data_IF_912827099357
#
_entry.id   IF_912827099357
#
_cell.length_a   1.000
_cell.length_b   1.000
_cell.length_c   1.000
_cell.angle_alpha   90.00
_cell.angle_beta   90.00
_cell.angle_gamma   90.00
#
_symmetry.space_group_name_H-M   'P 1'
#
loop_
_entity.id
_entity.type
_entity.pdbx_description
1 polymer ?
#
# COMPACT_ATOMS: atom_id res chain seq x y z
N UNK A 1 2.53 25.01 -17.81
CA UNK A 1 2.55 25.21 -16.41
C UNK A 1 2.49 23.39 -15.94
N UNK A 2 3.29 23.38 -14.70
CA UNK A 2 3.34 21.82 -14.38
C UNK A 2 1.93 21.64 -13.81
N UNK A 3 1.26 21.00 -14.01
CA UNK A 3 -0.21 20.63 -13.40
C UNK A 3 0.30 19.92 -11.90
N UNK A 4 -1.04 21.04 -11.12
CA UNK A 4 -0.92 20.78 -9.53
C UNK A 4 -0.85 18.77 -9.07
N UNK A 5 0.17 18.39 -9.25
CA UNK A 5 0.17 16.94 -8.78
C UNK A 5 -0.21 16.71 -7.20
N UNK A 6 -0.50 15.37 -7.19
CA UNK A 6 -0.70 15.08 -5.08
C UNK A 6 0.95 15.26 -4.88
N UNK A 7 0.83 14.38 -3.40
CA UNK A 7 2.31 13.78 -2.73
C UNK A 7 1.56 12.67 -2.84
N UNK A 8 2.53 11.55 -2.79
CA UNK A 8 2.73 9.98 -2.14
C UNK A 8 3.57 10.31 -0.65
N UNK A 9 3.01 9.74 0.61
CA UNK A 9 3.61 10.01 1.72
C UNK A 9 3.45 8.26 2.20
N UNK A 10 4.77 8.04 2.50
CA UNK A 10 5.02 6.20 3.04
C UNK A 10 5.26 6.83 4.36
N UNK A 11 4.50 5.88 5.55
CA UNK A 11 4.94 5.67 6.73
C UNK A 11 5.42 4.28 6.89
N UNK A 12 7.14 3.82 7.54
CA UNK A 12 7.01 2.80 7.41
C UNK A 12 7.82 3.16 9.06
N UNK A 13 8.28 1.65 9.89
CA UNK A 13 8.41 1.71 10.80
C UNK A 13 8.19 0.14 11.42
N UNK A 14 9.11 -0.54 12.44
CA UNK A 14 8.48 -1.66 12.83
C UNK A 14 6.70 -2.44 13.09
N UNK A 15 6.55 -3.22 13.58
CA UNK A 15 5.71 -4.00 14.20
C UNK A 15 5.10 -3.02 15.42
N UNK A 16 3.34 -3.08 15.18
CA UNK A 16 2.90 -2.44 17.08
C UNK A 16 3.34 -0.92 16.79
N UNK A 17 3.98 0.07 16.22
CA UNK A 17 4.05 1.19 16.24
C UNK A 17 3.67 2.53 16.15
N UNK A 18 1.95 1.79 15.46
CA UNK A 18 0.75 2.55 15.44
C UNK A 18 0.51 3.15 13.80
N UNK A 19 1.78 2.98 13.10
CA UNK A 19 1.78 3.01 11.43
C UNK A 19 -0.13 3.38 10.82
N UNK A 20 -0.38 2.62 11.32
CA UNK A 20 -1.79 2.42 10.48
C UNK A 20 -2.85 3.69 11.47
N UNK A 21 -2.66 3.78 12.24
CA UNK A 21 -3.67 4.24 13.13
C UNK A 21 -3.00 6.13 13.21
N UNK A 22 -1.68 6.45 12.83
CA UNK A 22 -0.92 7.53 12.55
C UNK A 22 -1.31 7.67 10.68
N UNK A 23 -1.26 7.04 9.83
CA UNK A 23 -2.08 7.12 8.66
C UNK A 23 -3.17 7.53 8.84
N UNK A 24 -4.54 6.83 9.01
CA UNK A 24 -5.69 7.75 9.31
C UNK A 24 -5.26 8.85 9.69
N UNK A 25 -4.95 9.24 10.88
CA UNK A 25 -4.95 10.60 11.93
C UNK A 25 -4.62 11.52 10.31
N UNK A 26 -3.49 11.37 9.71
CA UNK A 26 -2.75 12.14 8.90
C UNK A 26 -3.71 12.47 7.65
N UNK A 27 -4.74 11.31 7.13
CA UNK A 27 -5.43 11.43 6.05
C UNK A 27 -6.58 12.47 6.45
N UNK A 28 -7.48 12.32 7.89
CA UNK A 28 -8.26 13.22 8.32
C UNK A 28 -8.51 14.74 8.30
N UNK A 29 -6.55 14.95 9.16
CA UNK A 29 -6.14 16.19 9.08
C UNK A 29 -6.32 16.78 7.69
N UNK A 30 -5.20 15.73 6.74
CA UNK A 30 -5.42 16.52 4.97
C UNK A 30 -6.86 16.44 4.69
N UNK A 31 -7.90 15.76 5.03
CA UNK A 31 -8.69 16.24 4.46
C UNK A 31 -9.74 17.72 5.41
N UNK A 32 -9.33 17.81 6.63
CA UNK A 32 -10.32 18.41 7.17
C UNK A 32 -9.52 20.10 7.12
N UNK A 33 -8.15 20.12 6.54
CA UNK A 33 -7.30 21.14 6.07
C UNK A 33 -7.81 21.46 4.89
N UNK A 34 -8.72 21.15 3.61
CA UNK A 34 -9.50 21.37 2.24
C UNK A 34 -8.68 20.42 0.98
N UNK A 35 -7.47 19.27 1.82
CA UNK A 35 -6.80 18.69 0.54
C UNK A 35 -7.54 17.10 0.43
N UNK A 36 -7.55 16.79 -0.30
CA UNK A 36 -7.60 15.83 -1.14
C UNK A 36 -6.85 14.64 -0.43
N UNK A 37 -7.09 13.68 0.23
CA UNK A 37 -5.78 12.59 0.47
C UNK A 37 -6.98 11.49 0.41
N UNK A 38 -6.12 10.47 0.57
CA UNK A 38 -6.63 8.93 0.43
C UNK A 38 -5.43 7.86 0.84
N UNK A 39 -5.91 7.10 1.97
CA UNK A 39 -5.30 5.76 2.40
C UNK A 39 -4.66 4.66 1.46
N UNK A 40 -3.52 4.60 1.38
CA UNK A 40 -3.39 3.23 0.22
C UNK A 40 -2.46 2.25 1.34
N UNK A 41 -2.98 0.93 1.49
CA UNK A 41 -2.15 -0.36 2.04
C UNK A 41 -1.43 -1.35 1.62
N UNK A 42 -0.28 -1.76 2.15
CA UNK A 42 0.54 -2.81 1.41
C UNK A 42 0.81 -3.28 2.43
N UNK A 43 0.44 -4.86 1.80
CA UNK A 43 0.12 -5.26 0.99
C UNK A 43 -1.52 -5.29 1.27
N UNK A 44 -2.59 -4.50 0.03
CA UNK A 44 -3.67 -4.31 0.20
C UNK A 44 -4.62 -5.52 1.32
N UNK A 45 -6.22 -5.22 1.59
CA UNK A 45 -6.59 -6.48 2.39
C UNK A 45 -6.84 -7.53 1.07
N UNK A 46 -6.66 -7.56 0.16
CA UNK A 46 -6.41 -8.70 -0.71
C UNK A 46 -5.99 -9.29 -1.64
N UNK A 47 -4.46 -8.92 -1.46
CA UNK A 47 -3.21 -9.47 -1.78
C UNK A 47 -2.63 -10.76 -0.74
N UNK A 48 -3.29 -11.81 -0.52
CA UNK A 48 -2.98 -13.20 -0.92
C UNK A 48 -1.88 -13.00 -2.28
N UNK A 49 -0.56 -13.03 -1.59
CA UNK A 49 0.49 -13.85 -2.48
C UNK A 49 0.07 -14.89 -2.44
N UNK A 50 -0.83 -15.24 -3.53
CA UNK A 50 -0.78 -16.97 -3.76
C UNK A 50 0.83 -17.59 -4.02
N UNK A 51 1.05 -18.46 -3.29
CA UNK A 51 2.41 -19.06 -3.76
C UNK A 51 2.51 -19.26 -5.54
N UNK A 52 3.09 -18.19 -5.77
CA UNK A 52 3.97 -18.99 -6.95
C UNK A 52 4.08 -20.22 -7.04
N UNK A 53 3.51 -21.26 -7.62
CA UNK A 53 3.23 -22.05 -7.62
C UNK A 53 5.06 -22.84 -7.84
N UNK A 54 5.25 -23.55 -6.99
CA UNK A 54 6.68 -23.90 -6.79
C UNK A 54 7.11 -24.73 -8.15
N UNK A 55 7.46 -24.65 -9.28
CA UNK A 55 7.54 -24.64 -10.76
C UNK A 55 8.92 -25.62 -10.47
N UNK A 56 8.66 -27.23 -10.34
CA UNK A 56 9.65 -28.15 -10.31
C UNK A 56 10.27 -27.85 -11.31
N UNK A 57 11.59 -27.95 -10.62
CA UNK A 57 12.80 -27.63 -12.00
C UNK A 57 12.93 -28.70 -12.33
N UNK A 58 12.30 -29.81 -13.32
CA UNK A 58 12.31 -30.59 -13.55
C UNK A 58 10.95 -31.20 -14.60
N UNK A 59 10.05 -30.93 -15.26
CA UNK A 59 9.39 -31.09 -16.26
C UNK A 59 8.24 -30.06 -16.48
N UNK A 60 9.05 -29.15 -17.57
CA UNK A 60 8.22 -28.34 -18.21
C UNK A 60 7.69 -28.75 -19.60
N UNK A 61 6.27 -29.27 -19.39
CA UNK A 61 5.69 -29.68 -20.28
C UNK A 61 3.90 -29.42 -20.07
N UNK A 62 3.52 -28.00 -20.36
CA UNK A 62 2.38 -27.47 -20.12
C UNK A 62 1.35 -28.28 -21.45
N UNK A 63 0.39 -29.13 -20.96
CA UNK A 63 -0.56 -29.38 -21.74
C UNK A 63 -1.57 -28.45 -21.94
#
# INVERSE_FOLDING_TARGET
MAGKRGALIVLEGVDKVGKTTQCSKLVQALKQSGRPAEMLRFPGEAASLKPMPLMNVGNWTAQ
#
